data_IF_735698702885
#
_entry.id   IF_735698702885
#
_cell.length_a   1.000
_cell.length_b   1.000
_cell.length_c   1.000
_cell.angle_alpha   90.00
_cell.angle_beta   90.00
_cell.angle_gamma   90.00
#
_symmetry.space_group_name_H-M   'P 1'
#
loop_
_entity.id
_entity.type
_entity.pdbx_description
1 polymer ?
#
# COMPACT_ATOMS: atom_id res chain seq x y z
N UNK A 1 2.75 -11.66 11.28
CA UNK A 1 3.95 -11.33 11.31
C UNK A 1 4.18 -10.12 12.18
N UNK A 2 5.10 -10.27 13.19
CA UNK A 2 4.80 -9.03 14.22
C UNK A 2 6.28 -7.82 13.99
N UNK A 3 5.85 -6.78 14.79
CA UNK A 3 6.74 -5.53 15.02
C UNK A 3 7.83 -5.71 15.10
N UNK A 4 8.62 -7.01 14.79
CA UNK A 4 10.06 -7.59 15.01
C UNK A 4 10.81 -6.89 13.43
N UNK A 5 10.05 -6.92 12.50
CA UNK A 5 10.59 -6.77 11.42
C UNK A 5 10.38 -5.47 10.79
N UNK A 6 9.60 -4.24 11.49
CA UNK A 6 9.45 -2.87 11.24
C UNK A 6 10.68 -1.82 10.89
N UNK A 7 10.93 -1.58 9.66
CA UNK A 7 11.75 -0.63 9.47
C UNK A 7 10.53 0.98 9.39
N UNK A 8 11.29 2.21 10.06
CA UNK A 8 10.57 3.04 10.27
C UNK A 8 11.24 3.73 8.99
N UNK A 9 12.62 3.52 8.46
CA UNK A 9 12.90 4.30 7.20
C UNK A 9 12.30 4.28 5.96
N UNK A 10 11.11 3.32 6.33
CA UNK A 10 10.37 2.86 4.45
C UNK A 10 9.36 4.56 4.37
N UNK A 11 9.08 5.40 3.51
CA UNK A 11 8.90 6.28 2.81
C UNK A 11 7.39 5.89 2.85
N UNK A 12 7.27 4.71 2.23
CA UNK A 12 5.70 3.98 2.39
C UNK A 12 5.10 4.46 3.20
N UNK A 13 5.38 4.87 4.84
CA UNK A 13 4.85 5.22 5.82
C UNK A 13 4.30 6.40 6.02
N UNK A 14 5.24 7.36 5.34
CA UNK A 14 4.49 9.14 5.08
C UNK A 14 3.65 8.48 4.07
N UNK A 15 3.90 8.28 2.74
CA UNK A 15 2.77 7.89 1.82
C UNK A 15 1.53 7.74 2.39
N UNK A 16 1.72 6.56 3.07
CA UNK A 16 0.11 5.99 3.52
C UNK A 16 -0.65 6.84 4.76
N UNK A 17 -0.09 7.74 5.54
CA UNK A 17 -0.65 8.58 6.09
C UNK A 17 -1.05 9.56 5.78
N UNK A 18 -0.45 10.44 5.23
CA UNK A 18 -1.05 11.44 3.46
C UNK A 18 -2.21 11.03 3.12
N UNK A 19 -1.78 9.86 2.26
CA UNK A 19 -2.88 9.30 2.03
C UNK A 19 -4.49 9.26 2.21
N UNK A 20 -4.39 8.89 4.00
CA UNK A 20 -5.27 8.65 4.81
C UNK A 20 -5.87 10.00 5.25
N UNK A 21 -5.01 11.09 5.31
CA UNK A 21 -5.29 12.16 5.92
C UNK A 21 -5.54 13.29 4.93
N UNK A 22 -5.44 13.50 3.64
CA UNK A 22 -5.39 13.90 2.42
C UNK A 22 -6.30 13.55 1.37
N UNK A 23 -7.96 14.05 1.53
CA UNK A 23 -8.77 13.42 0.35
C UNK A 23 -8.35 13.91 -1.33
N UNK A 24 -7.55 15.21 -1.22
CA UNK A 24 -7.14 16.00 -2.84
C UNK A 24 -6.10 15.05 -2.95
N UNK A 25 -5.20 14.34 -1.99
CA UNK A 25 -3.93 13.34 -2.40
C UNK A 25 -4.36 12.15 -2.61
N UNK A 26 -5.66 11.69 -2.03
CA UNK A 26 -6.46 10.62 -2.59
C UNK A 26 -6.70 10.11 -3.95
N UNK A 27 -7.52 11.56 -4.23
CA UNK A 27 -8.07 11.94 -5.87
C UNK A 27 -6.90 12.24 -6.88
N UNK A 28 -5.93 12.82 -6.11
CA UNK A 28 -4.49 12.63 -7.25
C UNK A 28 -3.86 10.93 -7.40
N UNK A 29 -3.95 10.28 -6.38
CA UNK A 29 -3.49 8.56 -6.32
C UNK A 29 -4.08 7.96 -7.57
N UNK A 30 -5.61 8.37 -7.24
CA UNK A 30 -7.03 7.68 -8.21
C UNK A 30 -6.53 7.92 -9.47
N UNK A 31 -6.13 9.18 -9.94
CA UNK A 31 -6.34 9.65 -10.99
C UNK A 31 -5.03 9.28 -11.82
N UNK A 32 -3.66 9.30 -11.01
CA UNK A 32 -2.54 9.04 -11.35
C UNK A 32 -1.31 8.63 -10.22
N UNK A 33 -1.16 7.36 -10.29
CA UNK A 33 -1.00 6.97 -9.22
C UNK A 33 1.27 7.04 -8.99
N UNK A 34 1.31 7.22 -10.09
CA UNK A 34 2.80 7.31 -10.57
C UNK A 34 3.56 8.56 -9.96
N UNK A 35 2.77 10.06 -10.38
CA UNK A 35 3.37 11.29 -10.07
C UNK A 35 2.88 11.83 -8.48
N UNK A 36 2.24 10.92 -8.21
CA UNK A 36 2.29 10.94 -6.46
C UNK A 36 2.83 10.39 -5.66
N UNK A 37 3.87 9.08 -6.35
CA UNK A 37 4.77 8.21 -5.65
C UNK A 37 5.85 8.69 -6.12
N UNK A 38 6.21 9.87 -7.04
CA UNK A 38 7.58 10.66 -7.56
C UNK A 38 7.44 11.86 -6.71
N UNK A 39 6.38 11.95 -5.40
CA UNK A 39 6.69 13.41 -4.71
C UNK A 39 7.39 12.37 -3.32
N UNK A 40 7.43 11.20 -3.20
CA UNK A 40 8.19 10.52 -2.09
C UNK A 40 9.38 9.80 -2.60
N UNK A 41 10.29 9.90 -1.11
CA UNK A 41 11.83 9.28 -1.28
C UNK A 41 11.37 7.76 -1.61
N UNK A 42 10.53 7.40 -2.35
CA UNK A 42 10.65 5.60 -2.41
C UNK A 42 11.90 5.17 -2.85
N UNK A 43 12.21 4.43 -2.09
CA UNK A 43 13.20 3.37 -2.73
C UNK A 43 12.88 2.53 -3.82
N UNK A 44 13.54 2.24 -4.57
CA UNK A 44 13.18 1.14 -5.58
C UNK A 44 12.51 0.15 -5.86
N UNK A 45 12.78 -0.60 -4.97
CA UNK A 45 11.74 -1.60 -4.19
C UNK A 45 10.73 -1.74 -3.46
N UNK A 46 10.76 -0.21 -3.17
CA UNK A 46 9.35 0.07 -1.88
C UNK A 46 8.03 0.33 -3.27
N UNK A 47 8.69 1.20 -4.25
CA UNK A 47 7.81 1.56 -5.38
C UNK A 47 7.28 0.51 -6.33
N UNK A 48 8.41 -0.31 -6.66
CA UNK A 48 7.72 -1.24 -7.23
C UNK A 48 6.79 -2.49 -6.36
N UNK A 49 7.42 -2.86 -5.49
CA UNK A 49 6.10 -3.46 -4.41
C UNK A 49 4.57 -2.52 -4.62
N UNK A 50 4.68 -1.35 -4.61
CA UNK A 50 3.13 -0.27 -4.37
C UNK A 50 2.68 -0.69 -5.94
N UNK A 51 3.09 -0.31 -7.21
CA UNK A 51 3.18 -0.39 -8.48
C UNK A 51 2.17 -2.08 -8.47
N UNK A 52 3.06 -2.67 -8.19
CA UNK A 52 3.11 -4.06 -8.65
C UNK A 52 1.52 -4.78 -7.80
N UNK A 53 1.21 -4.19 -6.42
CA UNK A 53 0.39 -4.39 -5.57
C UNK A 53 1.04 -5.75 -4.84
N UNK A 54 2.37 -5.84 -4.64
CA UNK A 54 3.14 -6.75 -4.06
C UNK A 54 3.20 -6.72 -2.27
N UNK A 55 1.99 -6.64 -1.54
CA UNK A 55 2.59 -6.40 0.06
C UNK A 55 2.84 -7.41 0.93
N UNK A 56 3.26 -8.38 0.07
CA UNK A 56 4.35 -9.59 0.76
C UNK A 56 5.25 -8.90 0.66
N UNK A 57 6.72 -7.85 -0.54
CA UNK A 57 7.69 -7.63 -0.57
C UNK A 57 7.65 -6.19 0.37
N UNK A 58 6.11 -5.63 0.26
CA UNK A 58 6.24 -4.61 1.46
C UNK A 58 6.53 -5.09 2.97
N UNK A 59 5.82 -6.08 3.17
CA UNK A 59 5.64 -6.48 4.57
C UNK A 59 7.43 -7.23 4.87
N UNK A 60 8.00 -8.07 3.99
CA UNK A 60 9.66 -8.62 3.58
C UNK A 60 10.13 -7.49 4.04
N UNK A 61 9.77 -6.17 3.23
CA UNK A 61 11.29 -4.61 3.72
C UNK A 61 10.41 -4.38 4.90
N UNK A 62 9.74 -4.90 6.10
CA UNK A 62 9.48 -3.84 7.20
C UNK A 62 8.00 -3.22 7.17
N UNK A 63 7.54 -2.89 6.16
CA UNK A 63 6.28 -2.08 6.18
C UNK A 63 5.36 -2.22 7.48
N UNK A 64 4.93 -1.46 7.88
CA UNK A 64 3.93 -1.64 9.50
C UNK A 64 2.65 -2.52 8.85
N UNK A 65 2.59 -3.64 9.85
CA UNK A 65 0.90 -4.57 9.28
C UNK A 65 -0.31 -3.59 9.10
N UNK A 66 -0.20 -2.97 10.11
CA UNK A 66 -1.91 -1.72 10.10
C UNK A 66 -1.36 -0.58 9.01
N UNK A 67 -0.32 -0.75 8.47
CA UNK A 67 -0.51 0.15 7.60
C UNK A 67 -0.28 -0.18 6.20
N UNK A 68 -0.03 -1.16 5.69
CA UNK A 68 -0.49 -2.20 4.78
C UNK A 68 -1.46 -2.21 4.32
N UNK A 69 -2.62 -2.80 5.55
CA UNK A 69 -4.00 -2.99 5.65
C UNK A 69 -4.44 -1.40 5.11
N UNK A 70 -4.45 0.03 5.82
CA UNK A 70 -4.69 0.77 5.31
C UNK A 70 -4.27 0.67 3.87
N UNK A 71 -3.11 0.53 3.05
CA UNK A 71 -2.63 0.85 1.71
C UNK A 71 -3.70 -0.13 0.78
N UNK A 72 -4.00 -1.17 1.73
CA UNK A 72 -4.77 -2.01 0.51
C UNK A 72 -6.48 -1.63 0.40
N UNK A 73 -6.67 -1.52 1.39
CA UNK A 73 -8.09 0.21 1.34
C UNK A 73 -8.56 0.69 0.52
N UNK A 74 -7.13 1.74 0.72
CA UNK A 74 -7.26 3.31 -0.59
C UNK A 74 -6.71 3.09 -1.57
N UNK A 75 -6.12 1.66 -2.02
CA UNK A 75 -5.96 0.93 -3.05
C UNK A 75 -7.26 0.49 -3.80
N UNK A 76 -8.32 -0.46 -3.21
CA UNK A 76 -9.25 -1.48 -3.72
C UNK A 76 -10.39 -1.20 -3.42
N UNK A 77 -10.35 -0.47 -2.18
CA UNK A 77 -11.83 -0.20 -1.17
C UNK A 77 -12.44 1.13 -1.52
N UNK A 78 -12.96 1.23 -2.72
CA UNK A 78 -13.18 2.60 -3.20
C UNK A 78 -14.91 2.91 -3.02
N UNK A 79 -15.81 1.87 -2.72
CA UNK A 79 -17.10 1.68 -2.22
C UNK A 79 -17.48 1.02 -0.76
N UNK A 80 -17.60 1.96 0.32
CA UNK A 80 -18.27 1.55 1.65
C UNK A 80 -19.30 0.10 1.50
N UNK A 81 -18.55 -0.86 2.31
CA UNK A 81 -19.29 -1.71 2.77
C UNK A 81 -18.24 -3.24 1.87
N UNK A 82 -18.93 -3.73 0.49
CA UNK A 82 -18.29 -4.98 -0.21
C UNK A 82 -16.47 -4.16 -0.42
N UNK A 83 -16.49 -3.01 -0.87
CA UNK A 83 -14.77 -2.66 -0.88
C UNK A 83 -14.18 -3.24 0.32
N UNK A 84 -14.58 -2.84 1.26
CA UNK A 84 -13.43 -3.56 2.69
C UNK A 84 -12.90 -5.20 2.45
N UNK A 85 -14.48 -6.02 2.00
CA UNK A 85 -13.91 -7.44 1.95
C UNK A 85 -12.78 -7.78 0.86
N UNK A 86 -13.10 -6.45 -0.36
CA UNK A 86 -12.30 -6.92 -2.05
C UNK A 86 -10.74 -6.15 -1.37
N UNK A 87 -11.11 -5.44 -0.52
CA UNK A 87 -9.48 -4.88 0.11
C UNK A 87 -8.74 -6.05 0.90
N UNK A 88 -9.59 -6.65 1.43
CA UNK A 88 -8.56 -7.70 2.82
C UNK A 88 -8.61 -9.14 1.71
N UNK A 89 -9.60 -9.41 0.96
CA UNK A 89 -8.82 -10.34 0.44
C UNK A 89 -7.62 -10.59 -0.99
N UNK A 90 -7.95 -9.37 -1.06
CA UNK A 90 -6.54 -8.90 -2.17
C UNK A 90 -5.27 -8.74 -1.83
N UNK A 91 -5.29 -8.12 -0.38
CA UNK A 91 -4.14 -8.51 0.82
C UNK A 91 -3.58 -10.08 0.99
N UNK A 92 -4.78 -10.22 1.40
CA UNK A 92 -4.68 -11.93 2.16
C UNK A 92 -4.17 -12.67 0.28
N UNK A 93 -4.23 -12.47 -0.62
CA UNK A 93 -3.67 -13.56 -2.10
C UNK A 93 -2.59 -12.53 -2.22
N UNK A 94 -2.11 -11.33 -1.86
CA UNK A 94 -0.84 -10.88 -2.16
C UNK A 94 0.34 -11.89 -1.34
N UNK A 95 -0.51 -12.00 0.06
CA UNK A 95 -0.03 -12.53 0.85
C UNK A 95 0.63 -14.07 0.88
N UNK A 96 -0.16 -14.62 0.14
CA UNK A 96 0.20 -16.23 -0.45
C UNK A 96 0.96 -16.08 -1.71
N UNK A 97 1.37 -14.76 -2.11
CA UNK A 97 1.82 -15.01 -3.37
C UNK A 97 0.99 -15.22 -4.98
N UNK A 98 -0.32 -14.84 -4.19
CA UNK A 98 -1.07 -14.87 -5.54
C UNK A 98 -1.21 -13.64 -5.40
N UNK A 99 -1.42 -13.19 -6.86
CA UNK A 99 -2.21 -11.89 -7.52
C UNK A 99 -1.30 -10.78 -7.77
N UNK A 100 0.06 -10.84 -7.62
CA UNK A 100 0.71 -9.83 -8.37
C UNK A 100 0.70 -9.66 -9.77
N UNK A 101 0.23 -8.62 -10.17
CA UNK A 101 -0.49 -8.61 -11.78
C UNK A 101 1.24 -8.29 -12.26
N UNK A 102 1.47 -8.78 -13.11
CA UNK A 102 2.98 -8.68 -13.88
C UNK A 102 2.76 -7.69 -15.32
#
# INVERSE_FOLDING_TARGET
MGLEKFNPSLATHDLIQDLKWTPALRDAFAASEASVLDRYALRPDERRAIEARDFRALYDMGLHPYLGGQLARLIFGNEAGKGATVAVNKLVESLQGKGAVG
#
